data_IF_026042546785
#
_entry.id   IF_026042546785
#
_cell.length_a   1.000
_cell.length_b   1.000
_cell.length_c   1.000
_cell.angle_alpha   90.00
_cell.angle_beta   90.00
_cell.angle_gamma   90.00
#
_symmetry.space_group_name_H-M   'P 1'
#
loop_
_entity.id
_entity.type
_entity.pdbx_description
1 polymer ?
#
# COMPACT_ATOMS: atom_id res chain seq x y z
N UNK A 1 0.22 -33.95 -24.30
CA UNK A 1 1.72 -32.76 -23.79
C UNK A 1 1.11 -31.31 -23.42
N UNK A 2 0.28 -31.84 -22.72
CA UNK A 2 -0.27 -30.20 -21.41
C UNK A 2 -0.07 -30.49 -20.00
N UNK A 3 0.40 -31.61 -19.39
CA UNK A 3 0.66 -31.23 -17.85
C UNK A 3 2.36 -30.92 -18.11
N UNK A 4 3.46 -31.65 -18.59
CA UNK A 4 4.74 -31.11 -18.95
C UNK A 4 5.14 -29.44 -18.13
N UNK A 5 3.69 -28.68 -18.85
CA UNK A 5 3.98 -27.16 -18.45
C UNK A 5 3.49 -27.03 -17.28
N UNK A 6 2.81 -27.84 -16.66
CA UNK A 6 2.51 -27.21 -15.38
C UNK A 6 3.91 -28.08 -14.38
N UNK A 7 4.45 -28.94 -14.96
CA UNK A 7 6.11 -29.70 -14.13
C UNK A 7 6.58 -28.78 -14.44
N UNK A 8 6.79 -28.33 -15.58
CA UNK A 8 7.68 -26.93 -15.27
C UNK A 8 7.62 -26.03 -14.66
N UNK A 9 6.69 -24.82 -14.28
CA UNK A 9 6.78 -24.63 -14.05
C UNK A 9 6.17 -24.42 -12.38
N UNK A 10 6.15 -25.63 -11.74
CA UNK A 10 6.38 -26.07 -10.05
C UNK A 10 8.02 -26.24 -9.77
N UNK A 11 8.49 -26.74 -10.26
CA UNK A 11 9.85 -26.62 -10.48
C UNK A 11 10.38 -25.63 -10.34
N UNK A 12 10.47 -24.48 -11.60
CA UNK A 12 10.90 -23.25 -11.51
C UNK A 12 10.28 -22.29 -10.39
N UNK A 13 9.06 -22.57 -9.64
CA UNK A 13 8.86 -21.63 -7.97
C UNK A 13 9.93 -22.60 -7.12
N UNK A 14 9.65 -23.78 -7.11
CA UNK A 14 10.76 -23.96 -5.92
C UNK A 14 12.44 -23.57 -5.93
N UNK A 15 13.03 -23.99 -7.44
CA UNK A 15 14.63 -23.54 -7.47
C UNK A 15 14.29 -21.81 -6.97
N UNK A 16 13.23 -21.00 -7.88
CA UNK A 16 13.32 -19.79 -7.16
C UNK A 16 13.49 -19.27 -5.87
N UNK A 17 12.10 -19.79 -5.61
CA UNK A 17 12.11 -19.34 -3.99
C UNK A 17 13.37 -20.15 -3.13
N UNK A 18 14.07 -20.95 -3.44
CA UNK A 18 15.59 -21.44 -2.67
C UNK A 18 16.59 -20.23 -3.00
N UNK A 19 16.60 -19.91 -4.49
CA UNK A 19 17.33 -19.00 -4.69
C UNK A 19 17.31 -17.70 -3.75
N UNK A 20 16.24 -17.09 -3.92
CA UNK A 20 15.79 -15.29 -3.48
C UNK A 20 15.99 -15.98 -1.83
N UNK A 21 15.86 -17.43 -1.20
CA UNK A 21 16.06 -17.05 -0.26
C UNK A 21 17.62 -17.24 0.47
N UNK A 22 18.27 -18.21 0.03
CA UNK A 22 20.01 -17.62 -0.21
C UNK A 22 20.43 -16.77 -0.36
N UNK A 23 19.72 -15.94 -1.53
CA UNK A 23 20.59 -14.66 -1.82
C UNK A 23 19.64 -13.56 -0.97
N UNK A 24 18.92 -13.90 -0.42
CA UNK A 24 18.62 -12.86 0.64
C UNK A 24 19.28 -12.90 2.15
N UNK A 25 19.64 -14.07 2.04
CA UNK A 25 20.66 -14.20 3.76
C UNK A 25 22.51 -14.23 3.48
N UNK A 26 22.90 -14.13 2.24
CA UNK A 26 24.14 -13.96 1.60
C UNK A 26 24.10 -12.75 2.11
N UNK A 27 23.47 -11.71 2.16
CA UNK A 27 23.91 -10.12 2.39
C UNK A 27 23.89 -9.28 3.77
N UNK A 28 23.84 -10.32 5.02
CA UNK A 28 23.89 -10.42 6.06
C UNK A 28 25.55 -10.99 6.87
N UNK A 29 26.84 -10.46 6.48
CA UNK A 29 27.82 -10.93 7.07
C UNK A 29 27.76 -9.50 7.43
N UNK A 30 27.42 -9.44 9.06
CA UNK A 30 28.44 -9.57 10.33
C UNK A 30 27.62 -9.23 11.06
N UNK A 31 28.21 -9.42 12.82
CA UNK A 31 27.84 -9.72 14.17
C UNK A 31 27.40 -10.11 14.47
N UNK A 32 27.40 -11.76 15.58
CA UNK A 32 26.85 -11.73 16.88
C UNK A 32 25.94 -11.37 17.30
N UNK A 33 24.61 -11.58 17.52
CA UNK A 33 24.50 -12.18 19.29
C UNK A 33 23.18 -12.19 19.00
N UNK A 34 23.26 -13.82 19.48
CA UNK A 34 21.73 -14.51 19.34
C UNK A 34 21.25 -14.16 20.88
N UNK A 35 20.80 -12.98 21.43
CA UNK A 35 19.24 -12.74 22.46
C UNK A 35 18.23 -12.17 22.45
N UNK A 36 17.70 -11.41 20.91
CA UNK A 36 16.45 -10.31 21.18
C UNK A 36 15.56 -10.55 20.74
N UNK A 37 15.77 -11.28 19.56
CA UNK A 37 14.56 -11.82 18.65
C UNK A 37 12.58 -11.13 18.81
N UNK A 38 12.46 -11.30 20.18
CA UNK A 38 11.36 -10.92 20.35
C UNK A 38 10.50 -9.50 20.58
N UNK A 39 11.45 -8.59 20.55
CA UNK A 39 11.30 -7.23 20.86
C UNK A 39 11.43 -6.38 19.41
N UNK A 40 12.06 -6.65 18.04
CA UNK A 40 12.62 -5.91 17.54
C UNK A 40 11.27 -5.97 16.10
N UNK A 41 10.53 -7.11 16.05
CA UNK A 41 9.48 -7.21 15.09
C UNK A 41 8.42 -6.41 15.44
N UNK A 42 8.21 -5.89 16.76
CA UNK A 42 7.28 -4.61 17.24
C UNK A 42 7.44 -3.30 16.85
N UNK A 43 9.25 -2.76 16.71
CA UNK A 43 9.69 -1.59 16.38
C UNK A 43 9.95 -1.44 14.74
N UNK A 44 9.80 -2.28 14.07
CA UNK A 44 9.65 -1.98 12.69
C UNK A 44 8.60 -1.79 11.55
N UNK A 45 7.62 -2.83 12.58
CA UNK A 45 5.95 -2.25 12.17
C UNK A 45 5.58 -0.75 12.48
N UNK A 46 6.23 -0.66 13.37
CA UNK A 46 5.91 1.17 14.05
C UNK A 46 6.81 1.81 13.35
N UNK A 47 7.71 1.73 12.88
CA UNK A 47 8.39 2.68 12.15
C UNK A 47 8.54 2.74 10.49
N UNK A 48 7.70 2.16 10.49
CA UNK A 48 6.76 1.89 8.56
C UNK A 48 5.55 2.85 8.77
N UNK A 49 5.03 2.80 9.98
CA UNK A 49 3.52 3.64 10.80
C UNK A 49 4.50 5.34 11.20
N UNK A 50 5.17 5.27 11.40
CA UNK A 50 5.39 6.45 11.81
C UNK A 50 5.91 7.44 10.53
N UNK A 51 6.78 6.89 9.72
CA UNK A 51 7.12 7.56 8.16
C UNK A 51 6.09 7.54 7.35
N UNK A 52 4.91 6.91 7.60
CA UNK A 52 3.68 7.59 6.68
C UNK A 52 3.21 8.94 6.86
N UNK A 53 2.99 8.93 8.57
CA UNK A 53 2.27 10.33 9.16
C UNK A 53 2.36 11.57 8.36
N UNK A 54 4.38 11.20 8.16
CA UNK A 54 5.07 12.79 8.16
C UNK A 54 4.71 13.49 6.79
N UNK A 55 4.18 12.89 5.66
CA UNK A 55 3.84 13.15 4.71
C UNK A 55 2.52 13.19 4.37
N UNK A 56 1.48 13.00 5.29
CA UNK A 56 -0.09 12.96 4.74
C UNK A 56 -0.58 13.93 4.24
N UNK A 57 -0.73 14.42 3.14
CA UNK A 57 -1.35 15.82 2.88
C UNK A 57 -2.64 16.33 3.59
N UNK A 58 -2.15 17.33 4.10
CA UNK A 58 -3.39 17.95 4.78
C UNK A 58 -4.47 18.75 4.24
N UNK A 59 -5.34 17.31 3.76
CA UNK A 59 -6.31 17.43 2.90
C UNK A 59 -8.18 18.04 3.79
N UNK A 60 -7.74 19.62 3.05
CA UNK A 60 -8.74 20.75 3.89
C UNK A 60 -10.13 20.75 3.64
N UNK A 61 -10.15 20.90 1.41
CA UNK A 61 -10.81 21.28 0.86
C UNK A 61 -10.85 20.21 -0.38
N UNK A 62 -11.84 19.47 -0.67
CA UNK A 62 -12.37 19.06 -1.94
C UNK A 62 -11.20 19.89 -3.48
N UNK A 63 -10.94 20.19 -3.33
CA UNK A 63 -9.79 20.93 -4.19
C UNK A 63 -8.27 20.50 -4.14
N UNK A 64 -8.32 20.75 -2.56
CA UNK A 64 -6.58 19.53 -1.93
C UNK A 64 -7.29 18.27 -2.54
N UNK A 65 -7.65 17.54 -2.30
CA UNK A 65 -8.00 16.49 -3.05
C UNK A 65 -7.85 15.99 -4.18
N UNK A 66 -8.65 16.62 -4.85
CA UNK A 66 -8.56 16.71 -6.28
C UNK A 66 -6.91 16.61 -7.01
N UNK A 67 -5.98 17.67 -6.31
CA UNK A 67 -4.55 17.69 -6.81
C UNK A 67 -3.85 16.24 -6.07
N UNK A 68 -3.92 15.35 -5.27
CA UNK A 68 -4.04 14.79 -5.11
C UNK A 68 -4.12 13.42 -5.92
N UNK A 69 -5.67 13.60 -5.51
CA UNK A 69 -6.11 12.36 -7.09
C UNK A 69 -5.10 12.14 -8.37
N UNK A 70 -5.47 13.45 -9.03
CA UNK A 70 -4.87 13.46 -10.32
C UNK A 70 -3.40 13.44 -10.13
N UNK A 71 -2.12 13.59 -9.45
CA UNK A 71 -0.97 13.63 -9.22
C UNK A 71 -0.66 12.52 -9.61
N UNK A 72 1.10 12.52 -9.62
CA UNK A 72 1.50 10.90 -10.05
C UNK A 72 2.02 10.33 -9.07
N UNK A 73 1.26 10.48 -7.75
CA UNK A 73 1.73 9.98 -6.39
C UNK A 73 0.70 8.44 -6.71
N UNK A 74 1.57 6.91 -5.55
CA UNK A 74 0.66 5.95 -5.73
C UNK A 74 -0.55 5.88 -5.71
N UNK A 75 -1.41 4.75 -6.53
CA UNK A 75 -2.95 4.41 -5.90
C UNK A 75 -2.95 4.70 -4.36
N UNK A 76 -2.25 3.92 -3.32
CA UNK A 76 -1.85 3.51 -1.85
C UNK A 76 -2.49 5.24 -1.61
N UNK A 77 -1.42 6.05 -1.78
CA UNK A 77 -1.29 7.57 -1.31
C UNK A 77 -2.60 8.46 -1.92
N UNK A 78 -2.44 8.29 -2.96
CA UNK A 78 -4.42 8.75 -3.48
C UNK A 78 -5.31 8.36 -2.27
N UNK A 79 -5.61 6.85 -2.11
CA UNK A 79 -6.53 6.66 -1.41
C UNK A 79 -6.75 6.96 0.04
N UNK A 80 -5.32 6.95 0.71
CA UNK A 80 -5.11 7.69 1.91
C UNK A 80 -5.31 8.79 1.95
N UNK A 81 -5.27 9.57 1.03
CA UNK A 81 -5.98 11.32 1.12
C UNK A 81 -7.12 11.25 0.45
N UNK A 82 -7.49 10.17 0.28
CA UNK A 82 -9.55 9.59 -0.18
C UNK A 82 -10.00 9.62 1.23
N UNK A 83 -9.64 8.45 2.23
CA UNK A 83 -9.96 8.22 2.98
C UNK A 83 -9.71 9.58 4.23
N UNK A 84 -8.78 10.26 4.09
CA UNK A 84 -8.75 11.27 4.77
C UNK A 84 -9.96 12.26 4.86
N UNK A 85 -10.01 12.26 3.52
CA UNK A 85 -11.04 13.42 2.65
C UNK A 85 -12.67 13.05 3.37
N UNK A 86 -13.00 11.59 3.59
CA UNK A 86 -13.98 11.28 4.07
C UNK A 86 -14.13 11.02 5.52
N UNK A 87 -13.18 10.96 6.29
CA UNK A 87 -13.06 11.02 7.63
C UNK A 87 -13.38 12.46 8.38
N UNK A 88 -12.96 13.28 7.40
CA UNK A 88 -13.41 14.83 7.56
C UNK A 88 -14.60 15.35 7.00
N UNK A 89 -15.40 15.09 6.42
CA UNK A 89 -16.94 15.04 5.88
C UNK A 89 -16.75 15.83 4.55
N UNK A 90 -15.38 15.87 4.21
CA UNK A 90 -15.37 16.84 2.78
C UNK A 90 -16.29 16.18 1.50
N UNK A 91 -15.98 14.65 1.50
CA UNK A 91 -17.04 14.10 0.48
C UNK A 91 -17.51 13.16 0.86
N UNK A 92 -18.64 12.79 0.52
CA UNK A 92 -19.17 11.28 0.78
C UNK A 92 -18.55 10.00 0.00
N UNK A 93 -19.20 9.00 1.08
CA UNK A 93 -17.95 7.60 0.72
C UNK A 93 -18.96 6.90 -0.69
N UNK A 94 -18.03 6.51 -1.30
CA UNK A 94 -18.11 5.91 -2.46
C UNK A 94 -18.03 4.41 -2.42
N UNK A 95 -18.73 3.84 -3.53
CA UNK A 95 -19.47 2.38 -3.96
C UNK A 95 -17.93 1.82 -4.64
N UNK A 96 -17.17 2.30 -5.17
CA UNK A 96 -16.11 2.19 -5.92
C UNK A 96 -14.67 2.43 -5.40
N UNK A 97 -14.36 1.79 -4.50
CA UNK A 97 -13.07 1.83 -3.61
C UNK A 97 -11.48 1.59 -3.71
N UNK A 98 -11.88 0.74 -5.09
CA UNK A 98 -10.38 -0.18 -5.78
C UNK A 98 -9.33 0.98 -6.86
N UNK A 99 -9.75 2.37 -6.92
CA UNK A 99 -9.50 2.93 -7.58
C UNK A 99 -9.79 4.57 -6.73
N UNK A 100 -8.89 5.12 -6.67
CA UNK A 100 -8.95 7.11 -6.03
C UNK A 100 -9.37 7.65 -6.78
N UNK A 101 -9.35 7.50 -8.32
CA UNK A 101 -10.11 8.52 -9.19
C UNK A 101 -11.50 7.84 -9.18
N UNK A 102 -11.53 6.98 -9.34
CA UNK A 102 -13.63 6.49 -9.63
C UNK A 102 -13.62 6.67 -8.30
N UNK A 103 -13.05 7.03 -7.26
CA UNK A 103 -13.98 6.58 -5.80
C UNK A 103 -13.90 8.19 -5.65
N UNK A 104 -13.04 9.09 -5.78
CA UNK A 104 -13.32 10.15 -5.73
C UNK A 104 -14.76 10.91 -6.74
N UNK A 105 -14.38 10.70 -7.56
CA UNK A 105 -15.11 11.36 -8.79
C UNK A 105 -16.79 10.64 -9.01
N UNK A 106 -16.69 9.60 -8.22
CA UNK A 106 -18.50 9.04 -7.67
C UNK A 106 -18.68 9.84 -6.72
N UNK A 107 -17.91 9.91 -5.54
CA UNK A 107 -18.47 11.04 -4.14
C UNK A 107 -18.51 12.15 -4.69
N UNK A 108 -17.57 12.59 -5.58
CA UNK A 108 -17.91 14.23 -6.24
C UNK A 108 -19.62 14.12 -6.55
N UNK A 109 -19.91 13.09 -7.46
CA UNK A 109 -21.33 13.03 -8.03
C UNK A 109 -22.44 12.67 -7.25
N UNK A 110 -22.03 11.71 -5.82
CA UNK A 110 -23.01 11.63 -5.18
C UNK A 110 -23.40 12.77 -3.83
N UNK A 111 -21.91 13.62 -3.81
CA UNK A 111 -21.94 14.88 -3.03
C UNK A 111 -23.14 15.88 -4.10
N UNK A 112 -23.12 15.96 -4.98
CA UNK A 112 -23.85 16.70 -6.12
C UNK A 112 -25.51 16.62 -6.25
N UNK A 113 -25.66 15.09 -6.09
CA UNK A 113 -26.84 14.59 -5.99
C UNK A 113 -27.71 14.22 -5.15
N UNK A 114 -26.91 13.93 -3.66
CA UNK A 114 -27.69 14.03 -2.89
C UNK A 114 -27.78 15.14 -1.87
N UNK A 115 -27.25 16.02 -2.08
CA UNK A 115 -27.54 17.68 -1.73
C UNK A 115 -29.11 18.16 -2.16
#
# INVERSE_FOLDING_TARGET
MKNIILVVIIFCLTVLSAYFMIKTDNKQEDKKDANKEKTEQASKKKEKAQKKQENEPKIKTQKDLSKVIYSEKDEQAKMNAYNEAIDKGILPRSNNYQEAVYAYEESVWLKNNNE
#
